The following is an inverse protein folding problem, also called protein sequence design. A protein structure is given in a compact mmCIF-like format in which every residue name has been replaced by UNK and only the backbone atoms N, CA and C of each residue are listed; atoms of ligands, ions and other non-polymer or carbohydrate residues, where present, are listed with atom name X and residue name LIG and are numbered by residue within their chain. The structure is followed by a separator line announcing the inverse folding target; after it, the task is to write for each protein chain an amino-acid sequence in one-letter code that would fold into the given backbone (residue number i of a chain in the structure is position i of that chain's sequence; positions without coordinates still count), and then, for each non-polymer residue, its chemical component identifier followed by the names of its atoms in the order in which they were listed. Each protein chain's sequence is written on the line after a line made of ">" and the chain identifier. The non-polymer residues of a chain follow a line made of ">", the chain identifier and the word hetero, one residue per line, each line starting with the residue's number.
data_IF_209763519285
#
_entry.id   IF_209763519285
#
_cell.length_a   1.000
_cell.length_b   1.000
_cell.length_c   1.000
_cell.angle_alpha   90.00
_cell.angle_beta   90.00
_cell.angle_gamma   90.00
#
_symmetry.space_group_name_H-M   'P 1'
#
loop_
_entity.id
_entity.type
_entity.pdbx_description
1 polymer ?
#
# COMPACT_ATOMS: atom_id res chain seq x y z
N UNK A 1 59.68 40.85 -34.58
CA UNK A 1 59.24 41.52 -36.16
C UNK A 1 58.16 41.03 -36.63
N UNK A 2 57.05 42.03 -36.74
CA UNK A 2 55.79 41.31 -37.36
C UNK A 2 55.45 41.07 -39.30
N UNK A 3 54.47 40.38 -39.41
CA UNK A 3 53.35 41.87 -39.97
C UNK A 3 52.03 41.37 -39.51
N UNK A 4 51.07 41.63 -39.66
CA UNK A 4 50.19 42.93 -40.31
C UNK A 4 49.02 42.53 -41.28
N UNK A 5 48.10 43.24 -40.89
CA UNK A 5 46.89 43.54 -41.51
C UNK A 5 46.01 42.47 -41.76
N UNK A 6 44.34 42.49 -41.37
CA UNK A 6 43.45 43.39 -41.46
C UNK A 6 42.86 43.25 -42.48
N UNK A 7 41.18 42.35 -43.32
CA UNK A 7 39.78 43.32 -43.31
C UNK A 7 38.51 42.71 -43.51
N UNK A 8 38.30 44.03 -42.85
CA UNK A 8 36.80 43.59 -43.14
C UNK A 8 36.44 44.44 -44.58
N UNK A 9 35.39 44.18 -45.15
CA UNK A 9 33.62 44.53 -44.65
C UNK A 9 32.93 43.42 -45.75
N UNK A 10 32.21 43.16 -45.34
CA UNK A 10 30.76 43.55 -46.79
C UNK A 10 29.70 43.57 -46.29
N UNK A 11 28.32 43.82 -46.02
CA UNK A 11 26.51 43.49 -46.70
C UNK A 11 26.13 42.21 -45.92
N UNK A 12 25.13 42.96 -45.06
CA UNK A 12 23.92 43.18 -44.44
C UNK A 12 22.99 42.59 -45.90
N UNK A 13 22.63 41.75 -45.74
CA UNK A 13 21.46 40.88 -46.51
C UNK A 13 19.97 40.88 -45.33
N UNK A 14 19.75 42.68 -45.15
CA UNK A 14 17.99 42.52 -44.53
C UNK A 14 17.15 42.10 -45.41
N UNK A 15 16.62 40.81 -44.67
CA UNK A 15 15.56 39.56 -45.18
C UNK A 15 14.31 40.52 -44.31
N UNK A 16 13.48 40.91 -45.37
CA UNK A 16 12.32 42.18 -43.74
C UNK A 16 11.15 40.96 -43.71
N UNK A 17 11.46 39.56 -43.07
CA UNK A 17 9.94 39.19 -42.40
C UNK A 17 10.43 38.64 -40.91
N UNK A 18 10.05 39.72 -40.11
CA UNK A 18 9.49 39.62 -38.73
C UNK A 18 8.36 38.85 -38.82
N UNK A 19 8.45 37.67 -38.44
CA UNK A 19 7.22 37.32 -37.39
C UNK A 19 6.79 35.77 -36.77
N UNK A 20 8.30 35.08 -36.48
CA UNK A 20 7.88 33.90 -36.08
C UNK A 20 7.85 34.37 -34.46
N UNK A 21 6.48 34.02 -33.69
CA UNK A 21 6.41 33.95 -32.34
C UNK A 21 7.89 33.37 -31.12
N UNK A 22 8.05 32.99 -30.54
CA UNK A 22 8.96 32.61 -29.49
C UNK A 22 7.96 31.13 -29.28
N UNK A 23 8.93 30.16 -29.69
CA UNK A 23 8.45 28.78 -29.26
C UNK A 23 7.58 29.14 -27.77
N UNK A 24 6.48 28.98 -28.26
CA UNK A 24 5.69 29.31 -27.26
C UNK A 24 5.80 28.23 -26.04
N UNK A 25 5.60 29.07 -24.74
CA UNK A 25 5.47 28.54 -23.74
C UNK A 25 4.30 27.41 -23.29
N UNK A 26 4.47 25.76 -24.06
CA UNK A 26 3.80 24.64 -24.03
C UNK A 26 2.94 24.87 -22.77
N UNK A 27 1.53 24.79 -22.28
CA UNK A 27 1.61 24.68 -21.01
C UNK A 27 1.87 23.44 -20.83
N UNK A 28 2.61 23.00 -20.12
CA UNK A 28 2.66 21.65 -19.62
C UNK A 28 1.58 20.94 -19.04
N UNK A 29 1.20 19.91 -19.47
CA UNK A 29 0.09 19.26 -18.89
C UNK A 29 0.12 19.27 -17.30
N UNK A 30 -0.41 20.30 -16.71
CA UNK A 30 -0.29 20.16 -15.49
C UNK A 30 0.02 18.62 -15.14
N UNK A 31 1.41 18.30 -14.33
CA UNK A 31 1.59 16.39 -14.85
C UNK A 31 0.55 16.49 -13.21
N UNK A 32 -0.04 15.81 -12.88
CA UNK A 32 -1.37 15.82 -12.38
C UNK A 32 -0.66 14.86 -11.20
N UNK A 33 -0.09 15.45 -11.06
CA UNK A 33 0.53 15.02 -8.83
C UNK A 33 -0.76 14.64 -8.47
N UNK A 34 -0.85 13.37 -8.73
CA UNK A 34 -1.88 12.78 -7.79
C UNK A 34 -1.22 12.96 -6.31
N UNK A 35 -1.94 14.24 -6.31
CA UNK A 35 -1.84 14.90 -4.80
C UNK A 35 -2.34 13.98 -3.80
N UNK A 36 -1.51 13.34 -2.96
CA UNK A 36 -1.80 12.67 -2.17
C UNK A 36 -2.69 13.53 -1.30
N UNK A 37 -4.05 13.02 -0.85
CA UNK A 37 -5.06 13.74 -0.11
C UNK A 37 -3.92 14.19 0.81
N UNK A 38 -4.28 15.58 1.37
CA UNK A 38 -3.72 15.87 2.79
C UNK A 38 -4.36 15.21 3.63
N UNK A 39 -3.54 15.07 4.70
CA UNK A 39 -4.43 14.54 5.81
C UNK A 39 -5.01 15.10 6.74
N UNK A 40 -5.20 16.30 6.71
CA UNK A 40 -6.40 17.44 6.66
C UNK A 40 -7.88 16.85 6.21
N UNK A 41 -7.51 16.42 4.23
CA UNK A 41 -8.57 15.93 3.36
C UNK A 41 -8.92 15.09 3.75
N UNK A 42 -8.50 13.72 4.43
CA UNK A 42 -8.55 12.84 4.83
C UNK A 42 -9.16 12.41 5.95
N UNK A 43 -8.78 13.43 7.13
CA UNK A 43 -9.61 13.12 8.27
C UNK A 43 -11.12 13.65 8.02
N UNK A 44 -11.57 14.77 7.43
CA UNK A 44 -12.01 15.98 7.15
C UNK A 44 -13.74 15.00 6.30
N UNK A 45 -13.31 13.97 5.54
CA UNK A 45 -14.07 12.62 4.73
C UNK A 45 -14.62 11.95 5.75
N UNK A 46 -14.02 12.02 7.22
CA UNK A 46 -14.49 11.08 8.25
C UNK A 46 -15.64 11.35 9.51
N UNK A 47 -16.61 10.61 9.40
CA UNK A 47 -17.47 11.37 10.85
C UNK A 47 -16.91 11.83 11.64
N UNK A 48 -17.37 12.40 12.78
CA UNK A 48 -16.88 12.86 14.13
C UNK A 48 -16.57 11.75 15.03
N UNK A 49 -17.46 10.82 14.62
CA UNK A 49 -17.51 9.46 15.81
C UNK A 49 -15.74 8.59 15.24
N UNK A 50 -15.63 8.75 13.75
CA UNK A 50 -14.42 8.25 13.33
C UNK A 50 -13.32 8.83 13.65
N UNK A 51 -13.39 10.08 13.43
CA UNK A 51 -12.30 10.69 13.80
C UNK A 51 -12.14 10.89 15.93
N UNK A 52 -12.92 11.23 16.69
CA UNK A 52 -12.74 10.46 18.07
C UNK A 52 -11.96 9.12 18.35
N UNK A 53 -12.38 7.89 17.19
CA UNK A 53 -11.48 6.94 17.21
C UNK A 53 -10.06 6.85 16.50
N UNK A 54 -9.78 7.88 15.49
CA UNK A 54 -8.50 7.75 15.26
C UNK A 54 -7.46 8.59 16.07
N UNK A 55 -7.89 10.03 16.47
CA UNK A 55 -7.31 10.83 17.02
C UNK A 55 -6.32 9.91 18.37
N UNK A 56 -6.31 9.38 19.02
CA UNK A 56 -6.25 8.55 19.87
C UNK A 56 -5.01 7.43 19.27
N UNK A 57 -5.00 7.00 17.85
CA UNK A 57 -4.47 5.82 17.40
C UNK A 57 -2.79 6.66 16.67
N UNK A 58 -3.52 7.80 16.51
CA UNK A 58 -2.52 8.97 15.47
C UNK A 58 -1.30 9.26 16.38
N UNK A 59 -2.22 9.55 18.04
CA UNK A 59 -0.81 9.83 18.92
C UNK A 59 -0.12 8.92 19.34
N UNK A 60 -0.48 7.63 19.40
CA UNK A 60 0.19 6.76 19.54
C UNK A 60 1.58 5.96 18.84
N UNK A 61 1.41 7.06 17.37
CA UNK A 61 2.60 7.05 16.08
C UNK A 61 2.27 6.19 14.80
N UNK A 62 0.82 5.67 15.09
CA UNK A 62 0.26 5.27 13.97
C UNK A 62 0.27 6.01 12.59
N UNK A 63 0.75 5.50 11.35
CA UNK A 63 0.24 6.90 10.36
C UNK A 63 -0.98 6.86 10.49
N UNK A 64 -1.19 7.92 9.95
CA UNK A 64 -3.18 8.71 9.55
C UNK A 64 -3.80 7.08 9.07
N UNK A 65 -3.21 7.42 7.60
CA UNK A 65 -3.81 6.48 6.48
C UNK A 65 -3.60 5.18 6.99
N UNK A 66 -2.90 4.45 7.71
CA UNK A 66 -2.99 3.63 8.50
C UNK A 66 -4.36 2.90 9.27
N UNK A 67 -4.38 3.94 10.26
CA UNK A 67 -5.40 4.01 11.43
C UNK A 67 -7.14 3.91 10.60
N UNK A 68 -6.66 5.04 9.35
CA UNK A 68 -8.15 5.16 8.31
C UNK A 68 -8.49 3.94 7.74
N UNK A 69 -7.69 2.95 7.40
CA UNK A 69 -7.83 1.58 6.61
C UNK A 69 -8.12 0.84 7.66
N UNK A 70 -7.47 1.15 8.78
CA UNK A 70 -7.70 -0.19 9.94
C UNK A 70 -9.40 0.24 10.53
N UNK A 71 -9.59 1.31 10.69
CA UNK A 71 -10.83 1.87 11.42
C UNK A 71 -11.95 1.14 10.36
N UNK A 72 -11.42 1.73 8.85
CA UNK A 72 -12.33 0.84 7.60
C UNK A 72 -12.91 -1.09 8.05
N UNK A 73 -11.89 -1.65 8.16
CA UNK A 73 -11.67 -2.65 8.22
C UNK A 73 -12.38 -3.23 9.30
N UNK A 74 -12.24 -2.64 10.55
CA UNK A 74 -12.66 -3.37 11.64
C UNK A 74 -14.18 -3.03 11.66
N UNK A 75 -14.74 -1.54 11.00
CA UNK A 75 -15.95 -0.79 10.64
C UNK A 75 -15.79 0.48 11.85
N UNK A 76 -17.41 0.55 12.45
CA UNK A 76 -17.88 1.58 13.73
C UNK A 76 -17.43 0.85 15.32
N UNK A 77 -16.43 0.15 15.41
CA UNK A 77 -16.22 -0.66 16.42
C UNK A 77 -15.84 0.11 18.16
N UNK A 78 -15.78 -0.18 19.10
CA UNK A 78 -14.96 0.76 20.29
C UNK A 78 -13.45 0.62 20.08
N UNK A 79 -13.01 1.52 20.22
CA UNK A 79 -11.54 2.08 20.57
C UNK A 79 -11.03 0.98 20.93
N UNK A 80 -10.91 0.24 21.56
CA UNK A 80 -10.74 -1.12 22.24
C UNK A 80 -10.72 -1.87 21.38
N UNK A 81 -11.40 -2.48 20.59
CA UNK A 81 -11.44 -3.43 19.72
C UNK A 81 -10.54 -2.95 18.12
N UNK A 82 -11.15 -1.48 18.00
CA UNK A 82 -9.68 -1.03 17.22
C UNK A 82 -8.41 -1.07 17.71
N UNK A 83 -7.76 -0.61 18.87
CA UNK A 83 -6.56 -0.82 19.24
C UNK A 83 -5.87 -2.27 19.03
N UNK A 84 -6.31 -3.40 19.51
CA UNK A 84 -7.15 -4.57 19.90
C UNK A 84 -6.41 -4.85 18.23
N UNK A 85 -7.22 -4.87 17.37
CA UNK A 85 -6.98 -5.34 15.85
C UNK A 85 -5.71 -5.01 15.18
N UNK A 86 -5.18 -3.20 15.54
CA UNK A 86 -3.86 -2.85 15.41
C UNK A 86 -2.45 -3.42 15.86
N UNK A 87 -2.98 -3.96 17.14
CA UNK A 87 -1.90 -4.82 17.81
C UNK A 87 -1.25 -6.19 17.64
N UNK A 88 -3.20 -6.48 16.90
CA UNK A 88 -2.78 -7.86 16.19
C UNK A 88 -2.23 -8.44 15.22
N UNK A 89 -2.08 -6.96 14.02
CA UNK A 89 -1.44 -6.66 12.88
C UNK A 89 0.16 -6.75 13.15
N UNK A 90 0.38 -5.27 13.66
CA UNK A 90 1.03 -5.36 14.33
C UNK A 90 2.46 -6.67 14.82
N UNK A 91 2.08 -7.54 15.75
CA UNK A 91 2.45 -9.30 16.27
C UNK A 91 2.34 -9.60 15.07
N UNK A 92 1.77 -9.75 14.07
CA UNK A 92 2.13 -10.97 13.09
C UNK A 92 3.11 -10.55 12.28
N UNK A 93 2.89 -8.68 11.37
CA UNK A 93 4.10 -8.08 10.84
C UNK A 93 5.33 -8.17 11.66
N UNK A 94 5.64 -8.24 13.00
CA UNK A 94 6.47 -8.65 13.80
C UNK A 94 7.69 -9.52 13.75
N UNK A 95 6.58 -10.88 13.38
CA UNK A 95 7.03 -11.81 13.10
C UNK A 95 7.89 -12.59 11.99
N UNK A 96 7.71 -11.72 11.00
CA UNK A 96 8.43 -11.20 9.63
C UNK A 96 7.25 -12.10 8.41
N UNK A 97 5.89 -11.97 9.24
CA UNK A 97 4.78 -12.26 7.75
C UNK A 97 4.69 -10.77 7.19
N UNK A 98 4.14 -10.95 5.57
CA UNK A 98 4.43 -9.63 5.21
C UNK A 98 2.49 -8.99 5.09
N UNK A 99 2.77 -8.09 5.20
CA UNK A 99 1.50 -6.69 5.23
C UNK A 99 0.57 -7.48 4.39
N UNK A 100 0.21 -8.14 2.86
CA UNK A 100 -0.79 -8.15 2.10
C UNK A 100 -1.20 -9.55 2.94
N UNK A 101 -0.61 -10.72 3.65
CA UNK A 101 -0.38 -11.70 4.39
C UNK A 101 -1.30 -11.46 5.22
N UNK A 102 -0.80 -11.14 6.14
CA UNK A 102 -1.41 -10.19 7.88
C UNK A 102 -2.61 -10.16 7.68
N UNK A 103 -3.50 -8.71 6.62
CA UNK A 103 -4.37 -8.61 6.31
C UNK A 103 -5.28 -9.24 5.61
N UNK A 104 -5.28 -10.53 4.67
CA UNK A 104 -5.67 -11.37 3.89
C UNK A 104 -6.25 -12.37 5.06
N UNK A 105 -5.45 -12.85 5.97
CA UNK A 105 -5.29 -13.73 7.42
C UNK A 105 -6.27 -13.34 8.06
N UNK A 106 -6.39 -11.74 8.38
CA UNK A 106 -7.20 -10.64 9.61
C UNK A 106 -8.41 -10.79 8.60
N UNK A 107 -8.88 -11.04 7.81
CA UNK A 107 -10.03 -10.83 6.87
C UNK A 107 -10.82 -11.94 6.57
N UNK A 108 -9.95 -12.96 6.44
CA UNK A 108 -10.49 -14.67 6.58
C UNK A 108 -10.93 -15.12 8.36
N UNK A 109 -10.40 -14.69 9.21
CA UNK A 109 -10.77 -15.36 10.60
C UNK A 109 -11.55 -14.11 10.81
N UNK A 110 -11.98 -13.01 10.40
CA UNK A 110 -13.28 -11.99 11.25
C UNK A 110 -12.26 -11.07 12.38
N UNK A 111 -10.75 -11.13 11.94
CA UNK A 111 -10.07 -10.17 12.67
C UNK A 111 -9.27 -10.84 14.20
N UNK A 112 -9.74 -12.30 13.99
CA UNK A 112 -8.90 -12.80 15.56
C UNK A 112 -7.39 -13.18 15.17
N UNK A 113 -6.75 -12.36 16.20
CA UNK A 113 -5.08 -12.50 15.94
C UNK A 113 -4.98 -14.34 15.80
N UNK A 114 -6.00 -15.10 17.25
CA UNK A 114 -5.04 -16.31 17.20
C UNK A 114 -5.44 -17.42 15.99
N UNK A 115 -6.13 -17.04 15.27
CA UNK A 115 -7.17 -17.75 14.05
C UNK A 115 -6.24 -17.28 12.96
N UNK A 116 -5.67 -15.90 12.22
CA UNK A 116 -4.50 -15.51 11.75
C UNK A 116 -3.46 -16.29 11.73
N UNK A 117 -2.74 -15.86 13.08
CA UNK A 117 -1.60 -16.19 13.22
C UNK A 117 -1.49 -17.71 12.99
N UNK A 118 -2.38 -18.85 13.23
CA UNK A 118 -2.58 -20.37 13.16
C UNK A 118 -2.01 -20.43 11.91
N UNK A 119 -3.53 -20.12 10.98
CA UNK A 119 -3.45 -19.79 9.60
C UNK A 119 -2.16 -19.96 8.82
N UNK A 120 -1.59 -18.24 8.63
CA UNK A 120 0.11 -18.09 8.49
C UNK A 120 0.67 -18.88 8.74
N UNK A 121 1.29 -19.35 10.00
CA UNK A 121 1.66 -20.57 10.30
C UNK A 121 1.77 -22.13 9.38
N UNK A 122 0.47 -22.62 9.87
CA UNK A 122 0.30 -23.66 9.04
C UNK A 122 0.43 -23.72 7.10
N UNK A 123 0.27 -22.34 6.92
CA UNK A 123 0.14 -21.91 5.26
C UNK A 123 1.63 -21.98 4.95
N UNK A 124 2.52 -21.71 5.88
CA UNK A 124 3.88 -21.20 5.60
C UNK A 124 4.67 -22.92 5.36
N UNK A 125 4.08 -23.74 6.98
CA UNK A 125 4.35 -25.03 6.67
C UNK A 125 4.19 -26.10 5.42
N UNK A 126 2.36 -25.88 5.25
CA UNK A 126 2.44 -26.38 3.87
C UNK A 126 3.11 -26.40 2.71
N UNK A 127 2.86 -25.19 2.62
CA UNK A 127 4.09 -24.48 1.40
C UNK A 127 5.06 -24.82 1.28
N UNK A 128 6.03 -25.08 2.72
CA UNK A 128 7.60 -25.67 2.54
C UNK A 128 7.60 -27.72 2.29
N UNK A 129 6.37 -27.94 2.17
CA UNK A 129 6.15 -29.21 1.98
C UNK A 129 5.88 -29.48 0.59
N UNK A 130 5.35 -28.24 -0.42
CA UNK A 130 5.20 -28.34 -1.91
C UNK A 130 4.00 -28.36 -2.27
N UNK A 131 2.59 -27.92 -1.30
CA UNK A 131 1.77 -28.07 -1.49
C UNK A 131 1.20 -26.81 -2.29
N UNK A 132 0.32 -26.29 -3.34
CA UNK A 132 -0.02 -25.15 -3.57
C UNK A 132 -0.64 -24.40 -2.93
N UNK A 133 -0.33 -22.84 -2.66
CA UNK A 133 -1.00 -22.11 -2.37
C UNK A 133 -2.67 -21.88 -1.67
N UNK A 134 -3.16 -21.74 -3.08
CA UNK A 134 -4.51 -21.68 -3.13
C UNK A 134 -5.34 -22.87 -2.67
N UNK A 135 -4.72 -24.09 -3.02
CA UNK A 135 -5.27 -25.22 -1.99
C UNK A 135 -5.14 -25.30 -0.34
N UNK A 136 -4.20 -25.39 -0.17
CA UNK A 136 -3.58 -24.82 1.09
C UNK A 136 -4.65 -23.56 1.60
N UNK A 137 -4.76 -22.65 1.34
CA UNK A 137 -6.10 -21.87 1.89
C UNK A 137 -7.52 -21.76 2.21
N UNK A 138 -8.10 -23.19 0.86
CA UNK A 138 -9.14 -23.79 0.71
C UNK A 138 -9.12 -24.38 2.01
N UNK A 139 -8.31 -25.73 2.27
CA UNK A 139 -8.48 -26.50 3.23
C UNK A 139 -8.45 -26.07 4.81
N UNK A 140 -7.44 -25.07 4.58
CA UNK A 140 -7.35 -24.62 5.93
C UNK A 140 -8.73 -23.66 6.41
N UNK A 141 -9.26 -22.96 5.44
CA UNK A 141 -10.88 -22.24 5.69
C UNK A 141 -11.71 -23.57 6.39
N UNK A 142 -11.57 -24.98 5.09
CA UNK A 142 -12.59 -25.69 5.32
C UNK A 142 -12.78 -26.08 6.63
N UNK A 143 -11.27 -26.72 7.44
CA UNK A 143 -11.19 -26.75 8.60
C UNK A 143 -10.83 -26.32 9.34
N UNK A 144 -10.71 -25.16 9.27
CA UNK A 144 -10.89 -23.92 10.18
C UNK A 144 -9.56 -23.94 11.17
N UNK A 145 -8.31 -24.27 10.59
CA UNK A 145 -7.03 -24.24 10.68
C UNK A 145 -6.55 -25.61 11.64
N UNK A 146 -7.16 -26.33 11.31
CA UNK A 146 -7.15 -27.89 11.86
C UNK A 146 -6.02 -29.08 11.08
N UNK A 147 -4.48 -28.66 11.61
CA UNK A 147 -3.63 -28.96 10.51
C UNK A 147 -3.29 -30.67 10.58
N UNK A 148 -4.04 -31.29 11.19
CA UNK A 148 -4.02 -32.90 10.42
C UNK A 148 -5.02 -33.11 9.92
N UNK A 149 -6.67 -32.64 10.21
CA UNK A 149 -8.08 -32.91 8.85
C UNK A 149 -7.23 -31.87 7.35
N UNK A 150 -6.99 -30.77 7.79
CA UNK A 150 -6.25 -30.02 6.25
C UNK A 150 -5.04 -30.61 5.24
N UNK A 151 -3.83 -31.31 6.55
CA UNK A 151 -2.82 -32.29 6.17
C UNK A 151 -3.02 -33.45 5.33
N UNK A 152 -4.29 -34.60 6.22
CA UNK A 152 -4.80 -35.44 5.50
C UNK A 152 -5.70 -35.05 3.88
N UNK A 153 -6.36 -34.14 4.00
CA UNK A 153 -7.02 -33.44 2.89
C UNK A 153 -6.49 -33.58 1.67
N UNK A 154 -4.88 -32.63 2.21
CA UNK A 154 -3.80 -32.03 1.31
C UNK A 154 -3.46 -33.09 0.40
N UNK A 155 -2.44 -34.28 1.04
CA UNK A 155 -2.15 -35.34 0.58
C UNK A 155 -2.99 -36.67 0.05
N UNK A 156 -4.65 -36.40 0.07
CA UNK A 156 -5.49 -37.26 -0.34
C UNK A 156 -6.05 -36.72 -1.48
N UNK A 157 -5.81 -35.44 -2.12
CA UNK A 157 -6.21 -34.50 -3.10
C UNK A 157 -4.88 -34.43 -4.34
N UNK A 158 -3.68 -34.67 -3.90
CA UNK A 158 -2.26 -34.59 -4.12
C UNK A 158 -1.81 -35.54 -5.35
N UNK A 159 -2.99 -36.11 -5.64
CA UNK A 159 -2.64 -37.36 -6.94
C UNK A 159 -3.36 -37.55 -7.75
#
# INVERSE_FOLDING_TARGET
>A
MPPLRSHKPTVASLSPYTCLPPPGQVPQPRAAHRSQPDSADLLSALSQEEQDLIGPVVALGYPLHRAIVALQKTGRQSLSQFLSYLSACDRLLRQGYEEGLVDEAMEMFQFSESQAGEFLRLSEQFSDMGFQQDRIKEVLLVHGNRREQALEELVACAQ
#
